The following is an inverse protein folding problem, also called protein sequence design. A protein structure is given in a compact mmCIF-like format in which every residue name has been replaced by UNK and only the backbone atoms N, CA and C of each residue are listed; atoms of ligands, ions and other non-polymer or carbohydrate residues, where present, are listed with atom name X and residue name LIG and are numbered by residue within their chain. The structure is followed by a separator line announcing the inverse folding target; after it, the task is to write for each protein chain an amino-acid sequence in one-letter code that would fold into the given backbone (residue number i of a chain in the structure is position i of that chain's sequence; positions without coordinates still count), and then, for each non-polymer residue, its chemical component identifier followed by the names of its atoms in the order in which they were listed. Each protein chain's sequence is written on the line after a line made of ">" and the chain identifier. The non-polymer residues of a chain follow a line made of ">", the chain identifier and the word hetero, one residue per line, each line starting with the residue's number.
data_IF_001269661282
#
_entry.id   IF_001269661282
#
_cell.length_a   1.000
_cell.length_b   1.000
_cell.length_c   1.000
_cell.angle_alpha   90.00
_cell.angle_beta   90.00
_cell.angle_gamma   90.00
#
_symmetry.space_group_name_H-M   'P 1'
#
loop_
_entity.id
_entity.type
_entity.pdbx_description
1 polymer ?
#
# COMPACT_ATOMS: atom_id res chain seq x y z
N UNK A 1 20.03 18.25 -8.69
CA UNK A 1 21.17 18.99 -9.50
C UNK A 1 22.06 19.73 -8.33
N UNK A 2 23.10 19.84 -8.19
CA UNK A 2 24.18 20.42 -7.33
C UNK A 2 24.54 21.40 -7.48
N UNK A 3 23.94 22.24 -6.64
CA UNK A 3 24.01 23.91 -6.78
C UNK A 3 25.68 24.08 -6.69
N UNK A 4 26.82 23.39 -6.56
CA UNK A 4 28.04 23.93 -6.16
C UNK A 4 28.70 23.79 -4.99
N UNK A 5 27.57 22.67 -4.12
CA UNK A 5 28.11 22.62 -2.08
C UNK A 5 29.29 21.43 -2.80
N UNK A 6 29.89 21.98 -1.93
CA UNK A 6 31.53 20.99 -2.09
C UNK A 6 30.67 20.15 -0.96
N UNK A 7 30.89 18.51 -1.11
CA UNK A 7 30.47 17.84 -0.04
C UNK A 7 31.47 16.48 -0.06
N UNK A 8 31.43 15.88 0.96
CA UNK A 8 32.70 14.47 1.19
C UNK A 8 31.69 13.27 1.36
N UNK A 9 31.90 12.49 0.44
CA UNK A 9 31.14 10.85 0.84
C UNK A 9 31.96 10.43 0.81
N UNK A 10 31.47 9.25 2.07
CA UNK A 10 32.26 8.44 3.02
C UNK A 10 31.38 6.94 2.65
N UNK A 11 31.92 6.08 1.97
CA UNK A 11 31.43 4.74 1.85
C UNK A 11 31.93 3.84 2.65
N UNK A 12 30.70 3.25 3.79
CA UNK A 12 30.61 2.70 4.99
C UNK A 12 30.56 1.40 4.70
N UNK A 13 30.51 0.79 3.80
CA UNK A 13 29.94 -0.66 3.34
C UNK A 13 30.74 -1.85 3.15
N UNK A 14 31.02 -2.97 3.58
CA UNK A 14 32.03 -3.47 2.98
C UNK A 14 32.28 -3.83 1.80
N UNK A 15 33.90 -4.38 1.86
CA UNK A 15 34.33 -4.30 0.69
C UNK A 15 33.58 -5.34 -0.81
N UNK A 16 33.06 -6.60 -0.18
CA UNK A 16 31.98 -7.17 -0.78
C UNK A 16 31.08 -6.66 -1.87
N UNK A 17 30.21 -5.89 -0.24
CA UNK A 17 29.27 -4.69 -0.97
C UNK A 17 29.93 -3.48 -2.06
N UNK A 18 30.58 -2.95 -1.92
CA UNK A 18 31.33 -2.49 -2.85
C UNK A 18 31.60 -2.89 -4.05
N UNK A 19 32.00 -3.74 -4.52
CA UNK A 19 32.26 -4.36 -5.30
C UNK A 19 30.95 -5.42 -6.19
N UNK A 20 30.53 -5.41 -5.22
CA UNK A 20 29.15 -6.33 -6.08
C UNK A 20 28.04 -5.03 -6.58
N UNK A 21 27.79 -3.73 -5.84
CA UNK A 21 26.93 -2.64 -6.35
C UNK A 21 27.99 -1.69 -6.16
N UNK A 22 28.52 -0.93 -7.09
CA UNK A 22 29.67 0.03 -6.96
C UNK A 22 28.80 1.53 -7.21
N UNK A 23 29.21 2.46 -5.95
CA UNK A 23 29.05 3.86 -6.05
C UNK A 23 29.23 4.65 -7.62
N UNK A 24 28.25 4.33 -8.16
CA UNK A 24 28.67 5.39 -9.40
C UNK A 24 28.27 7.05 -9.69
N UNK A 25 29.25 7.49 -9.82
CA UNK A 25 29.10 9.26 -10.14
C UNK A 25 29.46 9.79 -8.76
N UNK A 26 30.15 9.52 -7.64
CA UNK A 26 30.42 10.03 -6.73
C UNK A 26 32.14 9.27 -6.42
N UNK A 27 32.78 9.62 -5.58
CA UNK A 27 34.13 9.82 -5.26
C UNK A 27 34.32 9.67 -3.85
N UNK A 28 33.78 8.49 -3.36
CA UNK A 28 33.77 8.20 -2.07
C UNK A 28 35.52 7.89 -1.19
N UNK A 29 35.45 8.64 0.00
CA UNK A 29 36.50 7.93 1.09
C UNK A 29 35.85 6.88 1.82
N UNK A 30 36.26 5.51 1.70
CA UNK A 30 36.10 4.32 2.31
C UNK A 30 36.38 4.64 4.06
N UNK A 31 35.73 4.74 5.16
CA UNK A 31 35.81 4.66 6.10
C UNK A 31 34.84 3.67 7.14
N UNK A 32 35.58 3.27 8.46
CA UNK A 32 34.19 2.58 9.06
C UNK A 32 33.69 3.89 10.30
N UNK A 33 32.68 3.60 11.36
CA UNK A 33 31.89 4.35 11.95
C UNK A 33 32.56 4.86 13.13
N UNK A 34 33.79 4.38 13.09
CA UNK A 34 34.59 4.85 14.03
C UNK A 34 35.41 5.92 13.97
N UNK A 35 35.79 6.00 12.78
CA UNK A 35 36.77 6.93 11.97
C UNK A 35 35.86 7.66 11.18
N UNK A 36 34.40 8.33 11.57
CA UNK A 36 33.92 9.25 10.72
C UNK A 36 34.70 10.66 12.04
N UNK A 37 35.45 11.16 10.99
CA UNK A 37 36.27 12.57 11.31
C UNK A 37 34.97 13.47 10.93
N UNK A 38 35.38 14.84 11.58
CA UNK A 38 34.29 16.11 11.84
C UNK A 38 35.15 16.83 10.92
N UNK A 39 34.96 17.02 9.37
CA UNK A 39 35.76 17.67 8.45
C UNK A 39 35.45 19.31 8.27
N UNK A 40 34.67 19.38 8.89
CA UNK A 40 33.80 21.10 8.95
C UNK A 40 33.01 21.42 7.79
N UNK A 41 33.08 20.66 6.80
CA UNK A 41 31.99 20.40 5.34
C UNK A 41 31.32 19.30 5.41
N UNK A 42 29.72 19.83 5.05
CA UNK A 42 29.29 18.76 4.64
C UNK A 42 29.56 17.13 4.34
N UNK A 43 28.89 16.48 5.15
CA UNK A 43 29.19 15.17 5.12
C UNK A 43 27.98 13.97 4.59
N UNK A 44 28.47 13.27 3.54
CA UNK A 44 27.27 12.29 2.88
C UNK A 44 27.38 10.82 3.78
N UNK A 45 27.44 10.17 4.08
CA UNK A 45 27.28 8.83 5.09
C UNK A 45 27.07 7.57 3.65
N UNK A 46 26.89 6.78 3.17
CA UNK A 46 26.71 5.86 2.61
C UNK A 46 26.96 4.57 3.46
N UNK A 47 25.22 3.78 3.44
CA UNK A 47 25.34 2.27 3.87
C UNK A 47 24.77 1.53 2.55
N UNK A 48 24.30 0.32 2.47
CA UNK A 48 23.66 -0.33 1.15
C UNK A 48 22.13 -0.30 1.23
N UNK A 49 21.58 0.65 2.36
CA UNK A 49 19.86 1.07 2.43
C UNK A 49 20.07 2.20 2.98
N UNK A 50 20.77 2.92 3.24
CA UNK A 50 20.45 4.50 3.71
C UNK A 50 20.31 3.98 5.47
N UNK A 51 19.72 3.05 6.03
CA UNK A 51 19.23 2.52 7.72
C UNK A 51 20.36 2.77 7.96
N UNK A 52 21.54 2.37 8.22
CA UNK A 52 22.47 2.46 9.27
C UNK A 52 23.03 3.84 9.57
N UNK A 53 22.94 4.25 8.42
CA UNK A 53 23.86 5.87 8.65
C UNK A 53 22.99 6.56 8.85
N UNK A 54 21.85 6.45 8.92
CA UNK A 54 20.55 7.42 9.92
C UNK A 54 20.97 7.38 11.21
N UNK A 55 21.19 6.11 11.40
CA UNK A 55 21.07 5.62 13.09
C UNK A 55 22.57 5.91 13.69
N UNK A 56 23.72 6.13 12.76
CA UNK A 56 24.89 6.56 12.95
C UNK A 56 24.92 7.93 13.66
N UNK A 57 24.32 8.56 12.77
CA UNK A 57 24.21 9.96 12.86
C UNK A 57 23.42 10.59 13.64
N UNK A 58 22.37 9.81 14.08
CA UNK A 58 21.46 10.26 15.77
C UNK A 58 22.27 10.04 16.59
N UNK A 59 22.71 8.55 16.48
CA UNK A 59 23.46 8.08 18.10
C UNK A 59 24.70 9.03 18.25
N UNK A 60 25.37 8.96 17.43
CA UNK A 60 26.95 10.19 17.56
C UNK A 60 26.49 11.70 17.40
N UNK A 61 25.51 12.06 17.41
CA UNK A 61 25.01 13.15 16.97
C UNK A 61 25.96 13.98 16.08
N UNK A 62 26.15 13.51 14.71
CA UNK A 62 26.95 14.04 14.00
C UNK A 62 26.47 15.25 13.15
N UNK A 63 26.87 16.64 13.42
CA UNK A 63 26.91 17.77 12.72
C UNK A 63 27.11 17.66 11.64
N UNK A 64 26.47 18.37 10.43
CA UNK A 64 26.64 18.70 9.00
C UNK A 64 27.37 17.43 8.25
N UNK A 65 26.44 16.13 8.86
CA UNK A 65 26.66 14.91 8.06
C UNK A 65 24.89 14.55 7.77
N UNK A 66 25.01 13.53 7.15
CA UNK A 66 23.71 13.51 6.37
C UNK A 66 23.70 11.60 5.80
N UNK A 67 22.87 11.23 5.71
CA UNK A 67 22.27 9.93 5.06
C UNK A 67 21.90 10.15 3.75
N UNK A 68 22.89 9.07 2.79
CA UNK A 68 22.46 9.11 1.42
C UNK A 68 21.51 8.03 1.93
N UNK A 69 19.56 8.52 1.43
CA UNK A 69 18.41 7.97 2.07
C UNK A 69 18.54 6.61 0.78
N UNK A 70 17.74 5.63 1.16
CA UNK A 70 17.59 4.72 0.47
C UNK A 70 19.20 3.75 -0.07
N UNK A 71 20.04 4.55 0.37
CA UNK A 71 21.73 3.82 0.38
C UNK A 71 22.19 4.22 -1.32
N UNK A 72 23.20 3.14 -1.67
CA UNK A 72 23.58 2.75 -2.52
C UNK A 72 22.58 2.30 -3.28
N UNK A 73 22.08 1.43 -3.17
CA UNK A 73 20.43 0.66 -4.08
C UNK A 73 19.79 1.31 -4.56
N UNK A 74 19.12 2.71 -3.77
CA UNK A 74 18.07 3.41 -4.50
C UNK A 74 19.08 4.15 -5.27
N UNK A 75 20.44 4.79 -5.35
CA UNK A 75 21.06 5.80 -5.96
C UNK A 75 21.43 5.03 -6.85
N UNK A 76 22.00 3.64 -7.20
CA UNK A 76 21.97 3.00 -8.62
C UNK A 76 20.83 3.47 -9.74
N UNK A 77 20.01 2.91 -9.28
CA UNK A 77 18.44 2.85 -9.43
C UNK A 77 17.74 4.10 -10.14
N UNK A 78 18.59 5.59 -9.58
CA UNK A 78 18.22 7.04 -10.05
C UNK A 78 19.30 6.92 -11.01
N UNK A 79 20.73 6.75 -10.75
CA UNK A 79 21.84 6.72 -11.53
C UNK A 79 21.40 6.23 -13.20
N UNK A 80 20.71 4.64 -12.99
CA UNK A 80 20.27 4.04 -14.17
C UNK A 80 19.02 4.69 -14.74
N UNK A 81 17.79 4.32 -13.70
CA UNK A 81 16.41 4.48 -14.30
C UNK A 81 15.75 6.22 -14.07
N UNK A 82 16.68 7.04 -13.21
CA UNK A 82 16.31 8.52 -12.69
C UNK A 82 14.88 7.96 -12.32
N UNK A 83 14.81 7.22 -11.79
CA UNK A 83 13.43 6.79 -10.36
C UNK A 83 14.33 6.74 -9.00
N UNK A 84 13.57 7.87 -8.35
CA UNK A 84 13.99 8.05 -6.91
C UNK A 84 13.13 7.09 -6.32
N UNK A 85 14.07 6.11 -5.82
CA UNK A 85 13.11 4.85 -4.81
C UNK A 85 13.90 4.96 -3.52
N UNK A 86 14.47 6.17 -3.18
CA UNK A 86 14.66 6.45 -1.91
C UNK A 86 13.55 6.48 -0.34
N UNK A 87 12.38 7.19 -0.89
CA UNK A 87 11.59 6.94 -0.53
C UNK A 87 10.86 5.15 0.51
N UNK A 88 11.19 4.60 -0.37
CA UNK A 88 10.77 3.23 0.26
C UNK A 88 11.91 2.80 0.77
N UNK A 89 12.81 3.18 0.89
CA UNK A 89 13.71 1.94 1.64
C UNK A 89 14.16 1.19 2.55
N UNK A 90 12.90 1.96 4.02
CA UNK A 90 12.87 0.73 4.83
C UNK A 90 11.78 -0.89 4.21
N UNK A 91 10.95 -0.21 3.03
CA UNK A 91 10.24 -1.58 2.39
C UNK A 91 10.99 -2.26 1.64
N UNK A 92 11.95 -1.94 0.33
CA UNK A 92 12.88 -2.32 -0.07
C UNK A 92 14.05 -3.04 0.89
N UNK A 93 14.58 -2.88 1.98
CA UNK A 93 15.75 -3.91 2.58
C UNK A 93 14.86 -5.36 2.94
N UNK A 94 13.46 -5.29 2.77
CA UNK A 94 12.79 -6.64 2.71
C UNK A 94 13.15 -7.54 1.53
N UNK A 95 13.52 -9.10 1.99
CA UNK A 95 14.06 -9.90 0.78
C UNK A 95 13.21 -10.09 -0.29
N UNK A 96 11.92 -10.06 0.71
CA UNK A 96 10.70 -10.63 -0.53
C UNK A 96 10.09 -9.17 -1.12
N UNK A 97 10.71 -8.36 -0.89
CA UNK A 97 10.05 -6.72 -1.91
C UNK A 97 11.68 -6.52 -2.64
N UNK A 98 12.40 -6.33 -2.48
CA UNK A 98 13.42 -5.60 -2.86
C UNK A 98 13.30 -4.23 -3.63
N UNK A 99 13.98 -4.27 -4.65
CA UNK A 99 13.79 -2.79 -5.21
C UNK A 99 13.27 -3.43 -6.81
N UNK A 100 13.21 -4.63 -6.98
CA UNK A 100 12.34 -4.97 -8.37
C UNK A 100 10.64 -5.46 -7.76
N UNK A 101 10.61 -5.41 -6.88
CA UNK A 101 9.15 -5.50 -6.06
C UNK A 101 8.68 -4.30 -5.65
N UNK A 102 9.64 -3.07 -5.36
CA UNK A 102 9.02 -1.72 -5.54
C UNK A 102 8.64 -1.07 -6.97
N UNK A 103 9.41 -1.31 -7.65
CA UNK A 103 9.14 -1.31 -8.87
C UNK A 103 7.75 -2.36 -9.32
N UNK A 104 7.77 -3.13 -9.38
CA UNK A 104 6.67 -3.67 -9.24
C UNK A 104 5.07 -2.88 -9.13
N UNK A 105 5.36 -2.58 -7.32
CA UNK A 105 4.32 -1.85 -7.12
C UNK A 105 3.74 -0.49 -7.79
N UNK A 106 5.35 0.19 -7.72
CA UNK A 106 5.03 1.75 -8.64
C UNK A 106 4.23 1.23 -10.25
N UNK A 107 4.49 0.00 -10.97
CA UNK A 107 3.93 0.00 -12.17
C UNK A 107 2.37 -0.56 -11.88
N UNK A 108 2.01 -0.91 -10.71
CA UNK A 108 1.08 -1.70 -10.45
C UNK A 108 -0.34 -0.44 -10.09
N UNK A 109 -1.82 -0.98 -11.23
CA UNK A 109 -2.82 -0.41 -11.15
C UNK A 109 -4.06 -1.54 -10.06
N UNK A 110 -4.20 -0.62 -9.17
CA UNK A 110 -5.71 -1.46 -7.69
C UNK A 110 -6.79 -0.47 -8.35
N UNK A 111 -7.79 -1.35 -8.48
CA UNK A 111 -9.27 -0.84 -8.21
C UNK A 111 -10.01 -0.82 -6.82
N UNK A 112 -10.04 0.14 -6.65
CA UNK A 112 -10.97 -0.12 -5.42
C UNK A 112 -12.32 0.18 -5.08
N UNK A 113 -13.03 -0.56 -4.91
CA UNK A 113 -15.02 -0.37 -5.08
C UNK A 113 -15.34 0.30 -4.09
N UNK A 114 -16.03 0.97 -3.53
CA UNK A 114 -16.44 1.47 -2.09
C UNK A 114 -15.01 2.64 -1.52
N UNK A 115 -15.37 4.03 -1.08
CA UNK A 115 -14.48 4.22 -0.26
C UNK A 115 -14.92 5.01 0.82
N UNK A 116 -15.36 4.11 1.29
CA UNK A 116 -15.92 3.91 2.88
C UNK A 116 -14.87 2.97 4.29
N UNK A 117 -15.43 2.67 5.07
CA UNK A 117 -14.72 2.12 6.36
C UNK A 117 -12.81 1.45 5.90
N UNK A 118 -13.52 0.50 4.41
CA UNK A 118 -12.58 -0.59 4.25
C UNK A 118 -11.68 -0.04 3.45
N UNK A 119 -12.24 1.17 2.57
CA UNK A 119 -11.71 1.38 1.43
C UNK A 119 -10.42 2.74 2.12
N UNK A 120 -10.84 3.33 2.83
CA UNK A 120 -10.01 4.33 3.11
C UNK A 120 -8.58 4.05 3.52
N UNK A 121 -8.48 3.27 4.73
CA UNK A 121 -7.24 2.60 5.34
C UNK A 121 -6.62 1.50 4.30
N UNK A 122 -7.40 1.30 3.07
CA UNK A 122 -6.62 0.41 2.05
C UNK A 122 -5.85 1.26 1.24
N UNK A 123 -6.72 2.09 0.59
CA UNK A 123 -6.38 3.29 -0.47
C UNK A 123 -5.35 4.04 0.42
N UNK A 124 -4.97 4.74 1.32
CA UNK A 124 -4.05 5.11 1.95
C UNK A 124 -2.77 4.19 1.78
N UNK A 125 -2.81 3.30 2.39
CA UNK A 125 -1.84 2.39 2.64
C UNK A 125 -1.40 1.93 1.30
N UNK A 126 -2.11 1.54 0.50
CA UNK A 126 -1.36 1.33 -1.25
C UNK A 126 -0.75 2.53 -1.74
N UNK A 127 -0.85 3.60 -1.76
CA UNK A 127 -0.76 5.46 -1.82
C UNK A 127 0.90 5.17 -1.27
N UNK A 128 0.39 5.16 0.12
CA UNK A 128 2.04 5.22 1.01
C UNK A 128 3.04 3.80 0.28
N UNK A 129 3.14 2.84 0.33
CA UNK A 129 3.45 1.56 -0.50
C UNK A 129 3.87 1.74 -1.53
N UNK A 130 3.46 2.85 -2.33
CA UNK A 130 3.93 3.02 -3.47
C UNK A 130 3.46 2.55 -5.05
N UNK A 131 1.79 1.97 -4.63
CA UNK A 131 1.38 1.43 -5.55
C UNK A 131 0.89 2.78 -6.87
N UNK A 132 1.60 2.59 -7.99
CA UNK A 132 1.76 3.35 -8.99
C UNK A 132 0.09 3.84 -9.28
N UNK A 133 -0.88 3.31 -9.54
CA UNK A 133 -2.23 3.41 -10.02
C UNK A 133 -3.36 3.37 -9.22
N UNK A 134 -4.06 3.66 -8.75
CA UNK A 134 -5.67 3.34 -8.05
C UNK A 134 -6.68 3.83 -8.69
N UNK A 135 -7.66 2.86 -8.84
CA UNK A 135 -8.68 3.38 -9.45
C UNK A 135 -9.63 3.29 -8.41
N UNK A 136 -10.71 4.67 -8.39
CA UNK A 136 -11.32 4.24 -7.09
C UNK A 136 -12.91 4.71 -7.35
N UNK A 137 -14.10 3.90 -7.40
CA UNK A 137 -15.70 4.04 -7.53
C UNK A 137 -16.36 4.09 -6.07
N UNK A 138 -16.77 5.21 -6.11
CA UNK A 138 -17.80 5.35 -4.71
C UNK A 138 -19.19 6.51 -5.56
N UNK A 139 -20.17 6.55 -4.92
CA UNK A 139 -21.04 7.26 -5.67
C UNK A 139 -21.72 8.08 -4.30
N UNK A 140 -21.25 7.93 -3.49
CA UNK A 140 -21.32 8.57 -2.00
C UNK A 140 -20.93 10.23 -1.73
N UNK A 141 -21.40 10.91 -0.61
CA UNK A 141 -21.08 11.99 -0.26
C UNK A 141 -20.07 11.75 1.21
N UNK A 142 -19.48 12.26 1.50
CA UNK A 142 -18.79 12.24 3.32
C UNK A 142 -19.73 12.81 3.52
N UNK A 143 -20.56 12.13 5.11
CA UNK A 143 -21.65 12.63 5.85
C UNK A 143 -20.68 12.86 7.78
N UNK A 144 -21.52 13.52 8.13
CA UNK A 144 -20.85 13.33 9.78
C UNK A 144 -20.77 12.34 10.43
N UNK A 145 -21.84 11.77 10.21
CA UNK A 145 -21.93 9.95 10.49
C UNK A 145 -21.11 8.76 10.22
N UNK A 146 -19.70 9.59 9.07
CA UNK A 146 -18.85 8.56 8.31
C UNK A 146 -17.83 8.27 9.03
N UNK A 147 -17.41 9.79 9.94
CA UNK A 147 -16.25 10.27 10.31
C UNK A 147 -15.31 9.67 11.28
N UNK A 148 -16.14 8.75 12.20
CA UNK A 148 -15.64 8.03 13.06
C UNK A 148 -15.25 6.33 12.52
N UNK A 149 -15.08 6.12 11.43
CA UNK A 149 -14.81 5.23 10.65
C UNK A 149 -13.89 5.39 8.99
N UNK A 150 -14.09 6.31 8.94
CA UNK A 150 -13.79 6.84 7.90
C UNK A 150 -12.37 7.77 7.73
N UNK A 151 -11.20 7.19 8.54
CA UNK A 151 -9.99 8.65 9.16
C UNK A 151 -9.61 9.02 7.77
N UNK A 152 -9.85 8.42 6.50
CA UNK A 152 -9.46 10.07 5.29
C UNK A 152 -9.96 11.06 4.96
N UNK A 153 -11.58 10.97 5.83
CA UNK A 153 -12.04 12.65 6.07
C UNK A 153 -11.86 13.30 6.80
N UNK A 154 -12.16 14.56 6.90
CA UNK A 154 -12.30 15.08 8.11
C UNK A 154 -13.60 16.44 8.00
N UNK A 155 -13.79 16.89 8.55
CA UNK A 155 -15.41 17.73 8.84
C UNK A 155 -15.37 19.08 7.83
N UNK A 156 -14.24 19.12 6.99
CA UNK A 156 -13.95 19.76 5.90
C UNK A 156 -14.78 19.19 5.13
N UNK A 157 -14.93 18.38 4.58
CA UNK A 157 -15.23 17.35 3.84
C UNK A 157 -16.51 17.06 3.64
N UNK A 158 -17.66 17.28 4.88
CA UNK A 158 -19.20 16.75 4.68
C UNK A 158 -19.46 17.34 3.65
N UNK A 159 -20.25 16.39 2.92
CA UNK A 159 -21.33 17.19 1.51
C UNK A 159 -20.33 17.02 0.00
N UNK A 160 -19.80 16.77 0.06
CA UNK A 160 -18.29 16.72 -0.92
C UNK A 160 -18.50 15.26 -1.16
N UNK A 161 -17.79 14.53 -2.44
CA UNK A 161 -18.09 13.63 -3.16
C UNK A 161 -17.06 12.74 -2.54
N UNK A 162 -17.07 11.68 -2.07
CA UNK A 162 -16.13 10.68 -1.29
C UNK A 162 -14.89 10.86 -2.58
N UNK A 163 -15.01 10.21 -3.58
CA UNK A 163 -13.97 9.95 -4.19
C UNK A 163 -13.09 11.41 -4.67
N UNK A 164 -13.66 12.45 -4.78
CA UNK A 164 -13.28 13.75 -4.94
C UNK A 164 -12.25 13.99 -3.35
N UNK A 165 -12.45 14.05 -2.53
CA UNK A 165 -11.81 14.28 -1.48
C UNK A 165 -10.80 13.58 -0.93
N UNK A 166 -10.91 11.77 -1.48
CA UNK A 166 -10.15 10.99 -1.29
C UNK A 166 -9.02 10.96 -2.25
N UNK A 167 -9.42 11.72 -3.65
CA UNK A 167 -8.12 11.66 -4.67
C UNK A 167 -7.13 12.94 -4.11
N UNK A 168 -7.89 14.27 -3.57
CA UNK A 168 -7.15 14.82 -2.81
C UNK A 168 -6.15 14.90 -1.92
N UNK A 169 -6.57 13.86 -1.21
CA UNK A 169 -6.01 13.25 0.06
C UNK A 169 -4.84 12.53 -0.52
N UNK A 170 -5.44 11.15 -0.95
CA UNK A 170 -3.94 10.53 -1.40
C UNK A 170 -3.36 10.99 -2.31
N UNK A 171 -3.32 12.10 -3.33
CA UNK A 171 -2.18 12.70 -4.19
C UNK A 171 -1.17 13.52 -2.98
N UNK A 172 -1.80 13.97 -1.66
CA UNK A 172 -0.94 14.61 -1.22
C UNK A 172 -0.02 13.75 -0.60
N UNK A 173 -0.48 12.24 0.40
CA UNK A 173 0.08 11.64 0.51
C UNK A 173 1.35 10.45 -0.09
N UNK A 174 1.12 10.94 -1.53
CA UNK A 174 2.15 10.63 -2.25
C UNK A 174 1.69 10.80 -3.75
N UNK A 175 2.70 12.17 -4.04
CA UNK A 175 2.26 12.93 -5.35
C UNK A 175 2.90 12.38 -6.49
N UNK A 176 3.42 10.84 -6.48
CA UNK A 176 3.89 10.18 -7.69
C UNK A 176 2.69 9.18 -8.26
N UNK A 177 1.52 9.11 -7.00
CA UNK A 177 0.74 8.11 -7.55
C UNK A 177 -0.85 9.08 -8.01
N UNK A 178 -0.85 7.78 -8.91
CA UNK A 178 -1.99 8.62 -9.87
C UNK A 178 -3.16 8.07 -9.30
N UNK A 179 -4.26 8.93 -8.93
CA UNK A 179 -5.73 8.29 -8.25
C UNK A 179 -7.10 8.90 -10.11
N UNK A 180 -7.12 7.49 -10.09
CA UNK A 180 -8.37 7.96 -11.15
C UNK A 180 -9.70 7.74 -9.88
N UNK A 181 -10.40 8.34 -10.13
CA UNK A 181 -12.11 8.31 -9.68
C UNK A 181 -12.90 8.58 -11.18
N UNK A 182 -14.22 7.61 -10.30
CA UNK A 182 -15.55 7.32 -11.07
C UNK A 182 -16.27 7.86 -9.75
N UNK A 183 -17.00 8.48 -9.88
CA UNK A 183 -18.11 9.44 -8.78
C UNK A 183 -19.75 9.11 -9.48
N UNK A 184 -19.90 7.40 -9.38
CA UNK A 184 -20.92 6.50 -9.34
C UNK A 184 -20.78 5.49 -8.79
N UNK A 185 -22.20 4.64 -8.49
CA UNK A 185 -22.22 3.69 -7.96
C UNK A 185 -21.35 2.19 -9.20
N UNK A 186 -21.12 1.19 -8.66
CA UNK A 186 -20.64 0.13 -9.72
C UNK A 186 -22.01 -1.02 -10.06
N UNK A 187 -21.94 -0.61 -11.70
CA UNK A 187 -23.21 -1.23 -12.00
C UNK A 187 -22.40 -1.96 -13.50
N UNK A 188 -23.42 -2.90 -13.89
CA UNK A 188 -23.42 -3.39 -15.16
C UNK A 188 -22.45 -3.27 -16.68
N UNK A 189 -22.85 -1.53 -16.55
CA UNK A 189 -22.79 -1.05 -17.42
C UNK A 189 -21.10 -0.03 -17.36
N UNK A 190 -20.85 -0.06 -16.33
CA UNK A 190 -20.01 1.12 -16.16
C UNK A 190 -18.42 -0.38 -15.21
N UNK A 191 -18.79 -1.60 -15.03
CA UNK A 191 -18.20 -2.27 -14.00
C UNK A 191 -16.88 -2.45 -15.13
N UNK A 192 -17.17 -3.66 -16.20
CA UNK A 192 -16.09 -4.11 -16.67
C UNK A 192 -14.73 -2.99 -17.13
N UNK A 193 -15.47 -1.77 -18.03
CA UNK A 193 -14.31 -0.37 -18.26
C UNK A 193 -13.50 -0.20 -16.66
N UNK A 194 -14.28 -0.15 -15.56
CA UNK A 194 -13.67 -0.02 -14.04
C UNK A 194 -12.72 -0.42 -14.03
N UNK A 195 -12.45 -2.25 -14.08
CA UNK A 195 -11.94 -3.38 -13.45
C UNK A 195 -11.06 -3.57 -14.39
N UNK A 196 -11.08 -3.29 -16.37
CA UNK A 196 -10.39 -3.24 -17.14
C UNK A 196 -8.54 -2.78 -16.85
N UNK A 197 -7.97 -3.51 -17.36
CA UNK A 197 -6.66 -2.87 -16.78
C UNK A 197 -5.73 -2.72 -15.51
N UNK A 198 -6.99 -3.49 -14.28
CA UNK A 198 -6.02 -3.10 -13.08
C UNK A 198 -5.42 -4.83 -13.01
N UNK A 199 -4.97 -5.19 -11.36
CA UNK A 199 -3.64 -5.90 -11.68
C UNK A 199 -4.54 -6.84 -10.36
N UNK A 200 -5.11 -6.23 -9.58
CA UNK A 200 -6.10 -6.38 -8.64
C UNK A 200 -7.20 -5.62 -8.56
N UNK A 201 -8.22 -6.57 -7.72
CA UNK A 201 -9.69 -5.51 -7.30
C UNK A 201 -9.88 -5.66 -6.14
N UNK A 202 -9.92 -4.75 -5.30
CA UNK A 202 -10.14 -4.10 -3.72
C UNK A 202 -12.20 -4.01 -3.43
N UNK A 203 -12.70 -5.30 -3.18
CA UNK A 203 -13.87 -4.83 -2.57
C UNK A 203 -13.75 -4.46 -0.87
N UNK A 204 -14.34 -3.40 -1.08
CA UNK A 204 -14.26 -2.36 0.18
C UNK A 204 -15.69 -1.62 0.01
N UNK A 205 -16.67 -2.45 -0.17
CA UNK A 205 -18.33 -2.51 -0.05
C UNK A 205 -18.84 -3.16 0.99
N UNK A 206 -19.89 -2.39 1.36
CA UNK A 206 -20.98 -3.15 3.03
C UNK A 206 -22.35 -3.90 1.74
N UNK A 207 -22.71 -4.22 0.87
CA UNK A 207 -24.25 -4.74 0.57
C UNK A 207 -23.46 -5.76 -0.81
N UNK A 208 -24.10 -7.28 -0.45
CA UNK A 208 -23.43 -8.44 -0.83
C UNK A 208 -24.36 -7.85 -2.28
N UNK A 209 -24.84 -7.75 -3.24
CA UNK A 209 -25.27 -7.01 -4.38
C UNK A 209 -23.82 -6.53 -4.89
N UNK A 210 -23.49 -5.75 -5.04
CA UNK A 210 -22.43 -5.04 -5.00
C UNK A 210 -20.95 -6.14 -5.22
N UNK A 211 -21.03 -7.10 -4.38
CA UNK A 211 -20.05 -7.61 -4.09
C UNK A 211 -20.06 -9.31 -4.97
N UNK A 212 -21.64 -9.71 -5.21
CA UNK A 212 -21.75 -10.73 -6.31
C UNK A 212 -21.70 -10.16 -7.81
N UNK A 213 -21.56 -8.71 -8.15
CA UNK A 213 -21.42 -7.96 -9.51
C UNK A 213 -20.34 -7.92 -9.82
N UNK A 214 -19.10 -7.62 -8.07
CA UNK A 214 -17.44 -7.37 -8.12
C UNK A 214 -16.93 -8.97 -9.00
N UNK A 215 -17.25 -10.16 -8.16
CA UNK A 215 -17.62 -11.58 -8.35
C UNK A 215 -17.54 -11.98 -9.53
N UNK A 216 -18.65 -11.24 -10.20
CA UNK A 216 -18.67 -12.02 -11.61
C UNK A 216 -17.66 -10.98 -12.55
N UNK A 217 -17.46 -9.57 -12.61
CA UNK A 217 -16.47 -8.95 -12.97
C UNK A 217 -14.69 -9.37 -12.55
N UNK A 218 -14.42 -9.99 -11.50
CA UNK A 218 -13.45 -10.36 -11.62
C UNK A 218 -13.08 -11.80 -11.98
N UNK A 219 -14.30 -12.25 -12.27
CA UNK A 219 -13.69 -13.54 -13.00
C UNK A 219 -13.48 -13.45 -14.70
N UNK A 220 -14.31 -12.59 -14.94
CA UNK A 220 -14.74 -12.19 -16.75
C UNK A 220 -13.48 -11.70 -17.22
N UNK A 221 -12.84 -10.35 -16.34
CA UNK A 221 -11.74 -10.26 -16.38
C UNK A 221 -10.79 -10.70 -16.00
N UNK A 222 -10.30 -12.27 -15.44
CA UNK A 222 -9.45 -12.94 -15.08
C UNK A 222 -8.65 -11.61 -14.19
N UNK A 223 -8.81 -10.79 -13.15
CA UNK A 223 -8.45 -10.08 -12.28
C UNK A 223 -8.75 -10.64 -10.90
N UNK A 224 -7.40 -10.74 -9.64
CA UNK A 224 -7.67 -11.20 -8.73
C UNK A 224 -8.87 -10.20 -7.84
N UNK A 225 -9.29 -10.94 -6.65
CA UNK A 225 -10.11 -10.09 -6.16
C UNK A 225 -10.07 -9.92 -4.43
N UNK A 226 -9.75 -9.33 -3.80
CA UNK A 226 -9.61 -9.45 -2.16
C UNK A 226 -10.77 -8.58 -1.72
N UNK A 227 -11.50 -9.68 -1.02
CA UNK A 227 -12.60 -9.57 -0.06
C UNK A 227 -12.38 -8.71 0.67
N UNK A 228 -13.91 -7.91 1.39
CA UNK A 228 -13.39 -7.74 2.68
C UNK A 228 -15.07 -7.48 3.52
N UNK A 229 -15.13 -8.21 4.39
CA UNK A 229 -16.26 -8.02 5.41
C UNK A 229 -15.99 -7.48 6.72
N UNK A 230 -17.32 -7.09 7.01
CA UNK A 230 -17.30 -6.74 8.82
C UNK A 230 -18.83 -6.86 9.22
N UNK A 231 -18.84 -7.13 10.65
CA UNK A 231 -19.88 -7.57 11.36
C UNK A 231 -20.22 -7.08 12.52
N UNK A 232 -20.34 -6.03 13.28
CA UNK A 232 -20.07 -5.55 14.78
C UNK A 232 -18.54 -5.84 14.88
N UNK A 233 -18.07 -6.23 15.56
CA UNK A 233 -16.61 -6.34 16.31
C UNK A 233 -15.71 -7.33 15.10
N UNK A 234 -16.09 -8.51 14.00
CA UNK A 234 -15.48 -9.01 13.12
C UNK A 234 -15.43 -8.61 12.02
N UNK A 235 -14.06 -8.57 11.52
CA UNK A 235 -13.15 -8.44 10.00
C UNK A 235 -13.62 -10.11 9.27
N UNK A 236 -13.59 -10.29 7.94
CA UNK A 236 -13.41 -11.00 6.85
C UNK A 236 -12.48 -10.48 5.78
N UNK A 237 -11.50 -11.27 5.67
CA UNK A 237 -10.56 -10.98 4.29
C UNK A 237 -10.47 -12.20 3.73
N UNK A 238 -10.13 -12.65 2.11
CA UNK A 238 -10.05 -13.61 1.39
C UNK A 238 -9.30 -13.03 0.24
N UNK A 239 -9.14 -13.90 -0.64
CA UNK A 239 -8.40 -13.50 -1.59
C UNK A 239 -8.97 -14.88 -2.49
N UNK A 240 -9.89 -14.38 -3.41
CA UNK A 240 -10.92 -14.80 -4.58
C UNK A 240 -10.49 -14.49 -5.71
N UNK A 241 -11.00 -15.77 -6.79
CA UNK A 241 -10.89 -15.61 -7.98
C UNK A 241 -9.09 -15.62 -8.65
N UNK A 242 -8.06 -16.23 -7.98
CA UNK A 242 -6.79 -16.55 -7.89
C UNK A 242 -6.52 -18.04 -8.12
N UNK A 243 -5.42 -18.19 -9.04
CA UNK A 243 -5.33 -19.98 -9.23
C UNK A 243 -6.00 -20.82 -9.06
N UNK A 244 -6.85 -20.15 -9.57
CA UNK A 244 -8.27 -21.24 -9.29
C UNK A 244 -9.12 -21.21 -7.86
N UNK A 245 -8.87 -20.78 -7.27
CA UNK A 245 -9.67 -20.48 -5.66
C UNK A 245 -11.03 -20.11 -6.08
N UNK A 246 -11.62 -20.49 -5.37
CA UNK A 246 -13.40 -19.78 -5.25
C UNK A 246 -13.18 -18.57 -5.28
N UNK A 247 -14.82 -18.20 -5.88
CA UNK A 247 -14.82 -16.53 -6.13
C UNK A 247 -15.96 -16.77 -5.04
N UNK A 248 -16.49 -15.34 -4.86
CA UNK A 248 -17.57 -15.03 -3.34
C UNK A 248 -18.92 -15.94 -3.55
N UNK A 249 -19.51 -15.82 -4.69
CA UNK A 249 -20.55 -16.80 -4.96
C UNK A 249 -20.53 -18.85 -4.66
N UNK A 250 -18.99 -18.85 -4.55
CA UNK A 250 -18.94 -20.31 -4.31
C UNK A 250 -19.01 -20.08 -2.32
N UNK A 251 -17.98 -19.23 -2.11
CA UNK A 251 -17.90 -19.60 -0.83
C UNK A 251 -19.24 -19.09 0.17
N UNK A 252 -20.19 -18.30 -0.53
CA UNK A 252 -21.28 -17.65 -0.08
C UNK A 252 -22.39 -17.86 -0.74
N UNK A 253 -23.05 -19.43 -1.08
CA UNK A 253 -23.54 -19.50 -1.92
C UNK A 253 -24.97 -19.71 -1.54
N UNK A 254 -26.25 -19.26 -0.63
CA UNK A 254 -27.04 -19.49 -0.16
C UNK A 254 -27.07 -17.92 0.03
N UNK A 255 -28.56 -17.17 -0.62
CA UNK A 255 -29.01 -15.81 -0.57
C UNK A 255 -29.04 -15.90 1.02
N UNK A 256 -28.37 -14.41 1.59
CA UNK A 256 -28.75 -14.12 3.03
C UNK A 256 -29.76 -14.12 3.35
N UNK A 257 -29.95 -15.08 4.51
CA UNK A 257 -31.68 -15.56 4.87
C UNK A 257 -31.53 -14.08 6.19
N UNK A 258 -32.22 -12.94 5.34
CA UNK A 258 -32.50 -11.84 6.51
C UNK A 258 -31.01 -11.51 7.13
N UNK A 259 -30.44 -10.28 6.89
CA UNK A 259 -30.17 -9.81 7.81
C UNK A 259 -29.42 -8.52 7.84
N UNK A 260 -29.75 -7.93 9.05
CA UNK A 260 -29.57 -6.29 9.24
C UNK A 260 -28.36 -5.97 7.87
N UNK A 261 -28.39 -4.76 7.64
CA UNK A 261 -27.30 -4.42 6.59
C UNK A 261 -26.33 -3.43 7.68
N UNK A 262 -24.86 -3.68 7.30
CA UNK A 262 -23.72 -3.15 8.87
C UNK A 262 -23.84 -1.87 8.86
N UNK A 263 -25.02 -1.22 8.50
CA UNK A 263 -25.44 -0.36 9.56
C UNK A 263 -26.53 -0.13 10.46
N UNK A 264 -27.31 -1.23 10.34
CA UNK A 264 -28.56 -1.47 11.57
C UNK A 264 -27.78 -1.98 12.95
N UNK A 265 -26.60 -2.88 12.62
CA UNK A 265 -25.64 -3.70 13.43
C UNK A 265 -24.47 -3.13 13.99
N UNK A 266 -24.50 -1.53 13.56
CA UNK A 266 -23.15 -0.65 13.64
C UNK A 266 -21.74 -1.46 13.75
N UNK A 267 -20.67 -0.63 13.45
CA UNK A 267 -19.61 -1.23 13.45
C UNK A 267 -18.64 -0.61 14.18
N UNK A 268 -17.70 -0.84 15.19
CA UNK A 268 -16.73 -0.13 15.47
C UNK A 268 -15.55 -0.02 14.62
N UNK A 269 -15.58 1.28 14.70
CA UNK A 269 -14.56 2.20 13.54
C UNK A 269 -13.24 2.06 13.68
N UNK A 270 -12.47 0.80 14.35
CA UNK A 270 -10.95 0.16 14.36
C UNK A 270 -10.69 -0.95 13.66
N UNK A 271 -11.86 -1.78 13.53
CA UNK A 271 -12.31 -2.64 13.29
C UNK A 271 -11.88 -2.65 11.54
N UNK A 272 -12.56 -1.98 10.67
CA UNK A 272 -12.64 -1.06 9.04
C UNK A 272 -10.81 -0.62 8.90
N UNK A 273 -10.58 -0.34 9.96
CA UNK A 273 -8.65 0.26 9.56
C UNK A 273 -8.52 -1.01 9.85
N UNK A 274 -8.33 -2.30 10.52
CA UNK A 274 -7.60 -3.00 10.43
C UNK A 274 -7.46 -3.81 9.64
N UNK A 275 -8.63 -4.54 9.08
CA UNK A 275 -9.44 -5.37 7.94
C UNK A 275 -9.31 -4.56 6.48
N UNK A 276 -9.07 -3.15 6.55
CA UNK A 276 -9.02 -2.42 5.16
C UNK A 276 -7.36 -2.63 5.00
N UNK A 277 -6.58 -2.52 6.22
CA UNK A 277 -4.94 -2.74 6.07
C UNK A 277 -4.61 -4.36 5.89
N UNK A 278 -5.26 -5.36 6.16
CA UNK A 278 -5.18 -6.75 5.53
C UNK A 278 -5.58 -6.67 3.95
N UNK A 279 -6.64 -5.87 3.69
CA UNK A 279 -6.54 -6.27 2.84
C UNK A 279 -5.35 -5.24 1.19
N UNK A 280 -5.15 -4.13 1.46
CA UNK A 280 -3.61 -3.54 1.18
C UNK A 280 -2.70 -4.51 1.23
N UNK A 281 -2.01 -4.92 2.27
CA UNK A 281 -1.23 -6.03 2.82
C UNK A 281 -1.39 -7.25 1.53
N UNK A 282 -2.41 -7.83 1.34
CA UNK A 282 -2.89 -8.80 0.40
C UNK A 282 -2.69 -8.80 -1.11
N UNK A 283 -3.02 -7.44 -1.24
CA UNK A 283 -3.13 -6.56 -2.58
C UNK A 283 -0.97 -6.69 -2.84
N UNK A 284 -0.71 -5.92 -1.94
CA UNK A 284 0.73 -6.20 -1.94
C UNK A 284 1.25 -7.05 -2.08
N UNK A 285 1.19 -8.52 -1.45
CA UNK A 285 1.90 -9.78 -1.27
C UNK A 285 1.42 -9.83 -3.23
N UNK A 286 0.25 -10.27 -3.33
CA UNK A 286 0.39 -10.67 -5.30
C UNK A 286 1.12 -9.85 -5.91
N UNK A 287 1.22 -8.37 -5.78
CA UNK A 287 1.67 -7.64 -6.82
C UNK A 287 3.40 -8.09 -6.39
N UNK A 288 3.78 -8.36 -5.80
CA UNK A 288 4.97 -8.55 -5.68
C UNK A 288 5.68 -10.01 -6.00
N UNK A 289 4.38 -10.90 -5.65
CA UNK A 289 4.73 -12.21 -6.24
C UNK A 289 5.16 -13.10 -4.62
N UNK A 290 4.93 -12.33 -3.29
CA UNK A 290 4.93 -13.27 -2.58
C UNK A 290 3.56 -14.39 -2.54
N UNK A 291 3.53 -15.80 -1.73
CA UNK A 291 2.61 -16.35 -1.95
C UNK A 291 1.38 -15.89 -1.45
N UNK A 292 0.24 -16.11 -1.97
CA UNK A 292 -1.30 -15.78 -1.55
C UNK A 292 -1.87 -16.63 -0.36
N UNK A 293 -1.58 -16.44 0.81
CA UNK A 293 -1.93 -17.36 1.61
C UNK A 293 -3.17 -17.68 2.26
N UNK A 294 -3.97 -16.42 1.90
CA UNK A 294 -5.28 -16.56 2.12
C UNK A 294 -6.13 -16.81 0.84
N UNK A 295 -5.55 -17.19 -0.41
CA UNK A 295 -5.71 -17.67 -1.89
C UNK A 295 -6.51 -19.07 -0.87
N UNK A 296 -7.88 -19.09 -1.47
CA UNK A 296 -8.81 -20.37 -0.81
C UNK A 296 -8.76 -20.93 0.72
N UNK A 297 -8.74 -19.04 1.39
CA UNK A 297 -8.63 -19.18 2.59
C UNK A 297 -9.64 -17.98 3.17
N UNK A 298 -10.25 -18.25 4.43
CA UNK A 298 -10.93 -17.56 4.74
C UNK A 298 -10.46 -16.75 6.25
N UNK A 299 -9.85 -15.90 6.02
CA UNK A 299 -9.19 -15.17 7.55
C UNK A 299 -10.68 -14.28 8.01
N UNK A 300 -10.69 -14.70 9.92
CA UNK A 300 -11.83 -14.18 10.57
C UNK A 300 -11.35 -13.55 11.43
N UNK A 301 -11.54 -12.20 11.94
CA UNK A 301 -10.60 -11.64 12.73
C UNK A 301 -11.40 -11.32 13.79
N UNK A 302 -11.85 -11.56 14.59
CA UNK A 302 -12.66 -11.28 16.19
C UNK A 302 -11.63 -10.29 17.12
N UNK A 303 -12.26 -8.75 16.71
CA UNK A 303 -12.06 -7.79 18.05
C UNK A 303 -12.54 -7.88 19.16
N UNK A 304 -13.43 -8.64 19.09
CA UNK A 304 -13.82 -8.54 21.09
C UNK A 304 -12.94 -9.74 22.33
N UNK A 305 -11.87 -10.65 21.65
CA UNK A 305 -11.47 -11.81 21.84
C UNK A 305 -9.75 -11.55 21.55
N UNK A 306 -9.40 -10.46 20.38
CA UNK A 306 -8.10 -10.22 19.51
C UNK A 306 -7.55 -11.93 19.01
N UNK A 307 -8.38 -12.39 18.59
CA UNK A 307 -8.34 -13.60 17.94
C UNK A 307 -8.21 -13.67 16.65
N UNK A 308 -7.71 -14.23 15.65
CA UNK A 308 -7.65 -14.13 14.03
C UNK A 308 -7.47 -15.97 13.75
N UNK A 309 -8.74 -16.38 13.06
CA UNK A 309 -8.85 -17.80 12.46
C UNK A 309 -8.37 -17.75 10.88
N UNK A 310 -8.09 -18.97 10.38
CA UNK A 310 -8.22 -18.91 8.85
C UNK A 310 -9.03 -20.33 8.87
N UNK A 311 -9.76 -20.48 7.86
CA UNK A 311 -10.85 -21.33 7.52
C UNK A 311 -10.85 -21.56 5.72
N UNK A 312 -10.34 -22.77 5.56
CA UNK A 312 -10.07 -23.36 4.34
C UNK A 312 -11.39 -23.85 3.96
N UNK A 313 -10.90 -23.24 2.61
CA UNK A 313 -12.67 -23.67 1.60
C UNK A 313 -12.19 -24.62 0.95
#
# INVERSE_FOLDING_TARGET
>A
MDNGKSFTVVDMRPEEHRNEFPLTGLNPVIADANSILETGDDTVLVCQFGIVTEGIIVEQKLENTFSLLGGVQAWIEFQSEKEDLSRWSRQTVLPEIGLDGQKRLLSATIAIVGMGGLGCPAAQSLTIAGVGKLKIIDGDKVELSNLHRQPLYGVEDIGRLKVEAAKEKLEKLNGDAVVEIVDVFLNEDNGINFVRDADIIIDATDNIQTRLLIDRLSKESGVPMVYGGLYRYEGQVAILNVNGSSGYSELFPDPPSGGDTCADAGILGMVPGIVGNIQALEAVKLIVGIEPNLAGKLLVYDGMNQTIQTIEL
#
